data_IF_237784035526
#
_entry.id   IF_237784035526
#
_cell.length_a   1.000
_cell.length_b   1.000
_cell.length_c   1.000
_cell.angle_alpha   90.00
_cell.angle_beta   90.00
_cell.angle_gamma   90.00
#
_symmetry.space_group_name_H-M   'P 1'
#
loop_
_entity.id
_entity.type
_entity.pdbx_description
1 polymer ?
#
# COMPACT_ATOMS: atom_id res chain seq x y z
N UNK A 1 -17.87 -10.43 3.60
CA UNK A 1 -16.66 -10.33 1.85
C UNK A 1 -15.41 -10.91 2.10
N UNK A 2 -14.73 -10.50 1.62
CA UNK A 2 -12.96 -11.16 2.10
C UNK A 2 -12.36 -10.02 2.27
N UNK A 3 -11.94 -10.02 3.95
CA UNK A 3 -11.23 -8.93 4.45
C UNK A 3 -9.73 -8.74 4.55
N UNK A 4 -9.20 -7.81 4.23
CA UNK A 4 -7.75 -7.38 3.83
C UNK A 4 -7.17 -6.35 4.83
N UNK A 5 -6.02 -6.57 5.79
CA UNK A 5 -5.43 -5.62 6.63
C UNK A 5 -4.73 -5.18 5.32
N UNK A 6 -4.07 -3.79 5.53
CA UNK A 6 -2.79 -3.35 4.86
C UNK A 6 -1.98 -2.73 6.40
N UNK A 7 -1.11 -2.75 5.95
CA UNK A 7 0.46 -2.16 6.83
C UNK A 7 1.80 -1.97 6.02
N UNK A 8 1.95 -0.89 6.67
CA UNK A 8 3.31 0.33 6.11
C UNK A 8 4.46 -0.52 6.82
N UNK A 9 5.37 -0.75 6.35
CA UNK A 9 6.86 -1.42 6.44
C UNK A 9 7.75 -0.34 6.51
N UNK A 10 8.47 0.46 7.10
CA UNK A 10 9.49 1.32 6.33
C UNK A 10 10.49 0.48 7.60
N UNK A 11 12.12 0.64 6.69
CA UNK A 11 12.90 0.44 7.68
C UNK A 11 12.93 -1.00 8.83
N UNK A 12 12.59 -2.11 7.87
CA UNK A 12 12.02 -3.20 9.11
C UNK A 12 11.13 -2.74 10.20
N UNK A 13 10.59 -2.00 10.11
CA UNK A 13 9.45 -1.33 11.50
C UNK A 13 8.39 -1.17 10.46
N UNK A 14 6.94 -1.91 11.29
CA UNK A 14 5.51 -1.79 10.75
C UNK A 14 5.28 -0.52 11.81
N UNK A 15 5.14 0.79 10.71
CA UNK A 15 4.73 1.75 11.06
C UNK A 15 3.61 2.37 11.32
N UNK A 16 2.28 1.39 10.62
CA UNK A 16 0.90 1.25 10.93
C UNK A 16 0.24 0.47 10.30
N UNK A 17 -0.49 -0.09 10.81
CA UNK A 17 -0.99 -1.48 10.65
C UNK A 17 -2.68 -0.88 10.84
N UNK A 18 -3.22 -1.01 9.68
CA UNK A 18 -4.67 -0.81 9.43
C UNK A 18 -5.85 -1.67 10.22
N UNK A 19 -6.70 -1.41 10.68
CA UNK A 19 -8.32 -2.17 11.39
C UNK A 19 -8.40 -3.22 9.62
N UNK A 20 -8.63 -4.13 9.56
CA UNK A 20 -9.13 -4.77 8.17
C UNK A 20 -9.92 -4.77 7.46
N UNK A 21 -10.24 -4.45 6.12
CA UNK A 21 -11.67 -3.80 5.58
C UNK A 21 -12.12 -4.72 4.84
N UNK A 22 -13.36 -4.84 4.47
CA UNK A 22 -14.10 -5.57 3.60
C UNK A 22 -13.71 -5.38 2.29
N UNK A 23 -13.47 -5.85 1.20
CA UNK A 23 -13.39 -5.81 -0.33
C UNK A 23 -13.47 -6.84 -1.09
N UNK A 24 -14.12 -6.61 -2.41
CA UNK A 24 -14.99 -7.25 -3.08
C UNK A 24 -13.89 -9.04 -3.46
N UNK A 25 -12.67 -8.72 -3.61
CA UNK A 25 -11.50 -9.56 -4.00
C UNK A 25 -10.18 -8.39 -3.98
N UNK A 26 -9.02 -9.64 -4.47
CA UNK A 26 -7.57 -9.37 -4.48
C UNK A 26 -7.78 -8.29 -5.25
N UNK A 27 -8.28 -8.14 -6.18
CA UNK A 27 -8.01 -6.35 -7.51
C UNK A 27 -8.55 -5.61 -6.48
N UNK A 28 -9.73 -5.43 -5.70
CA UNK A 28 -9.94 -4.33 -5.14
C UNK A 28 -9.18 -3.92 -3.97
N UNK A 29 -8.53 -5.03 -3.35
CA UNK A 29 -7.46 -4.87 -3.10
C UNK A 29 -6.16 -4.35 -3.15
N UNK A 30 -6.05 -4.51 -3.97
CA UNK A 30 -4.74 -4.39 -4.83
C UNK A 30 -4.94 -2.66 -5.10
N UNK A 31 -6.32 -2.01 -5.96
CA UNK A 31 -6.65 -0.84 -6.41
C UNK A 31 -6.89 -0.42 -5.09
N UNK A 32 -7.28 -0.52 -3.90
CA UNK A 32 -7.10 0.38 -2.40
C UNK A 32 -5.91 0.33 -2.18
N UNK A 33 -4.55 -1.14 -1.86
CA UNK A 33 -3.13 -0.71 -1.42
C UNK A 33 -2.54 0.95 -2.44
N UNK A 34 -2.59 0.72 -3.61
CA UNK A 34 -2.49 1.86 -4.76
C UNK A 34 -3.21 3.18 -4.15
N UNK A 35 -4.26 3.13 -3.74
CA UNK A 35 -4.75 4.46 -3.65
C UNK A 35 -4.16 4.99 -1.95
N UNK A 36 -4.16 4.26 -1.13
CA UNK A 36 -3.53 4.34 0.61
C UNK A 36 -1.94 4.54 0.47
N UNK A 37 -1.07 4.13 -0.47
CA UNK A 37 0.19 4.20 -0.69
C UNK A 37 0.28 5.95 -1.79
N UNK A 38 -0.57 5.92 -3.01
CA UNK A 38 -0.41 7.62 -2.92
C UNK A 38 -1.08 8.44 -2.23
N UNK A 39 -2.24 8.49 -1.68
CA UNK A 39 -2.01 9.22 -0.44
C UNK A 39 -1.19 9.99 0.83
N UNK A 40 -0.67 8.13 0.72
CA UNK A 40 0.57 8.28 2.08
C UNK A 40 1.87 9.53 1.22
N UNK A 41 2.29 9.21 -0.19
CA UNK A 41 3.07 9.91 -0.60
C UNK A 41 3.03 11.31 -1.00
N UNK A 42 1.39 11.92 -0.97
CA UNK A 42 1.64 12.93 -0.50
C UNK A 42 1.11 14.12 0.43
N UNK A 43 1.87 13.13 1.82
CA UNK A 43 2.29 13.82 2.88
C UNK A 43 3.89 13.83 3.12
N UNK A 44 4.25 15.60 2.91
CA UNK A 44 5.17 16.39 2.21
C UNK A 44 6.20 15.80 3.61
N UNK A 45 6.05 15.91 5.00
CA UNK A 45 7.49 15.70 6.06
C UNK A 45 7.29 14.46 6.17
N UNK A 46 7.25 13.19 4.87
CA UNK A 46 7.33 11.78 5.60
C UNK A 46 7.23 10.97 4.19
N UNK A 47 7.85 11.94 2.85
CA UNK A 47 7.56 11.41 1.49
C UNK A 47 8.82 10.44 1.31
N UNK A 48 9.76 10.97 1.91
CA UNK A 48 11.55 10.30 1.71
C UNK A 48 11.27 8.72 2.37
N UNK A 49 10.84 8.92 3.91
CA UNK A 49 11.18 7.33 4.52
C UNK A 49 10.01 6.38 3.81
N UNK A 50 8.84 6.77 3.27
CA UNK A 50 7.90 5.92 2.84
C UNK A 50 8.04 5.93 1.54
N UNK A 51 9.01 6.38 1.09
CA UNK A 51 9.34 5.84 -0.53
C UNK A 51 10.20 4.88 -0.22
N UNK A 52 11.31 4.44 1.05
CA UNK A 52 11.25 3.00 0.94
C UNK A 52 10.58 1.87 1.36
N UNK A 53 9.09 2.42 1.53
CA UNK A 53 8.95 1.58 2.76
C UNK A 53 7.73 0.69 1.66
N UNK A 54 7.07 -0.48 2.14
CA UNK A 54 6.77 -1.75 1.27
C UNK A 54 5.26 -1.49 2.14
N UNK A 55 3.87 -1.78 1.07
CA UNK A 55 2.57 -1.50 1.41
C UNK A 55 2.61 -3.03 1.86
N UNK A 56 1.97 -4.19 3.03
CA UNK A 56 1.49 -5.53 2.48
C UNK A 56 0.43 -5.93 3.19
N UNK A 57 -0.39 -6.29 2.46
CA UNK A 57 -2.00 -6.59 2.01
C UNK A 57 -2.24 -8.04 2.30
N UNK A 58 -2.63 -7.97 3.35
CA UNK A 58 -3.07 -9.26 3.80
C UNK A 58 -4.73 -9.68 3.59
N UNK A 59 -5.03 -10.52 3.65
CA UNK A 59 -6.03 -11.31 3.74
C UNK A 59 -6.40 -12.21 5.52
N UNK A 60 -7.54 -11.74 6.03
CA UNK A 60 -7.32 -11.65 7.06
C UNK A 60 -8.18 -13.05 7.59
N UNK A 61 -8.24 -14.17 6.35
CA UNK A 61 -8.45 -15.66 6.06
C UNK A 61 -6.88 -16.30 5.64
N UNK A 62 -5.65 -15.26 5.86
CA UNK A 62 -4.87 -16.09 5.51
C UNK A 62 -4.15 -16.53 4.45
N UNK A 63 -4.80 -16.27 3.35
CA UNK A 63 -5.05 -17.18 1.93
C UNK A 63 -4.32 -16.71 1.09
N UNK A 64 -4.08 -15.00 1.06
CA UNK A 64 -3.56 -13.95 0.50
C UNK A 64 -2.43 -12.89 1.37
N UNK A 65 -1.22 -12.93 0.57
CA UNK A 65 -0.74 -11.95 1.22
C UNK A 65 -0.13 -11.30 -0.09
N UNK A 66 -0.10 -10.02 -0.11
CA UNK A 66 0.90 -9.83 -1.34
C UNK A 66 1.52 -7.90 -1.03
N UNK A 67 2.67 -7.80 -2.02
CA UNK A 67 3.40 -6.61 -0.81
C UNK A 67 3.75 -5.58 -2.41
N UNK A 68 3.17 -4.17 -1.94
CA UNK A 68 3.54 -3.57 -3.27
C UNK A 68 4.67 -2.21 -2.38
N UNK A 69 5.42 -1.97 -3.42
CA UNK A 69 6.60 -0.89 -3.27
C UNK A 69 6.43 0.37 -3.14
N UNK A 70 6.53 1.26 -2.06
CA UNK A 70 5.97 2.59 -2.19
C UNK A 70 6.50 3.13 -2.92
N UNK A 71 8.01 3.17 -3.74
CA UNK A 71 8.82 3.55 -4.74
C UNK A 71 8.36 3.07 -6.24
N UNK A 72 7.53 1.93 -6.36
CA UNK A 72 6.70 1.54 -7.62
C UNK A 72 5.71 2.56 -7.82
N UNK A 73 4.84 2.67 -6.53
CA UNK A 73 3.90 3.77 -6.74
C UNK A 73 3.99 5.10 -7.13
N UNK A 74 5.35 6.27 -6.59
CA UNK A 74 5.93 6.93 -6.87
C UNK A 74 6.36 6.73 -8.08
N UNK A 75 6.95 5.90 -8.69
CA UNK A 75 6.92 6.03 -10.20
C UNK A 75 6.11 5.67 -11.15
N UNK A 76 4.99 5.16 -10.60
CA UNK A 76 3.95 5.43 -11.57
C UNK A 76 3.14 6.77 -11.33
N UNK A 77 2.79 7.50 -10.33
CA UNK A 77 2.44 8.70 -10.17
C UNK A 77 3.46 9.72 -11.01
N UNK A 78 4.66 9.61 -11.04
CA UNK A 78 5.67 10.23 -12.08
C UNK A 78 5.55 10.32 -13.20
N UNK A 79 5.11 8.74 -13.63
CA UNK A 79 5.43 8.55 -15.21
C UNK A 79 3.93 8.43 -16.10
N UNK A 80 2.90 9.17 -15.19
CA UNK A 80 1.69 9.65 -15.94
C UNK A 80 1.89 10.88 -16.89
N UNK A 81 3.17 11.46 -17.03
CA UNK A 81 3.47 12.52 -17.88
C UNK A 81 4.33 12.76 -19.27
N UNK A 82 4.26 11.16 -19.52
CA UNK A 82 5.42 10.95 -21.25
C UNK A 82 4.74 10.03 -22.22
N UNK A 83 3.84 10.31 -22.66
CA UNK A 83 2.88 9.55 -23.70
C UNK A 83 2.73 10.48 -24.89
#
# INVERSE_FOLDING_TARGET
MPRYRFSLIVNDRCVESGIGIELANENAALAQAWHIGRALLSFPNRCDAWLKGVLIIEAEDGKASFALSMADIAGRCLGAGLH
#
